data_IF_493045342436
#
_entry.id   IF_493045342436
#
_cell.length_a   1.000
_cell.length_b   1.000
_cell.length_c   1.000
_cell.angle_alpha   90.00
_cell.angle_beta   90.00
_cell.angle_gamma   90.00
#
_symmetry.space_group_name_H-M   'P 1'
#
loop_
_entity.id
_entity.type
_entity.pdbx_description
1 polymer ?
#
# COMPACT_ATOMS: atom_id res chain seq x y z
N UNK A 1 1.47 -14.64 -4.92
CA UNK A 1 0.82 -13.86 -5.56
C UNK A 1 1.03 -13.95 -7.14
N UNK A 2 2.36 -14.50 -7.40
CA UNK A 2 2.70 -13.87 -9.03
C UNK A 2 1.42 -14.97 -9.63
N UNK A 3 1.87 -16.57 -9.61
CA UNK A 3 1.00 -17.35 -10.16
C UNK A 3 -0.33 -17.18 -10.18
N UNK A 4 -1.31 -17.33 -9.46
CA UNK A 4 -2.78 -17.39 -8.91
C UNK A 4 -2.90 -15.95 -10.31
N UNK A 5 -2.38 -14.74 -10.02
CA UNK A 5 -2.83 -13.15 -10.64
C UNK A 5 -2.82 -13.64 -11.94
N UNK A 6 -1.35 -14.24 -12.17
CA UNK A 6 -1.18 -14.38 -14.06
C UNK A 6 -2.01 -14.74 -14.72
N UNK A 7 -2.09 -16.27 -14.19
CA UNK A 7 -3.15 -17.29 -14.72
C UNK A 7 -4.61 -16.48 -14.85
N UNK A 8 -5.00 -15.19 -14.01
CA UNK A 8 -5.83 -14.84 -15.01
C UNK A 8 -5.87 -13.66 -15.46
N UNK A 9 -4.60 -13.59 -15.79
CA UNK A 9 -4.63 -12.94 -17.11
C UNK A 9 -3.57 -11.37 -16.76
N UNK A 10 -3.57 -11.25 -15.45
CA UNK A 10 -3.37 -9.93 -15.11
C UNK A 10 -1.84 -9.95 -14.75
N UNK A 11 -1.13 -8.88 -15.67
CA UNK A 11 0.12 -8.55 -15.62
C UNK A 11 0.92 -7.89 -14.17
N UNK A 12 1.64 -8.79 -13.59
CA UNK A 12 2.24 -7.91 -12.18
C UNK A 12 3.25 -8.13 -12.54
N UNK A 13 3.85 -6.56 -12.20
CA UNK A 13 4.97 -6.07 -11.86
C UNK A 13 5.50 -5.88 -10.29
N UNK A 14 6.38 -6.45 -9.80
CA UNK A 14 7.72 -6.67 -8.75
C UNK A 14 8.42 -5.52 -8.48
N UNK A 15 7.96 -4.40 -7.75
CA UNK A 15 8.89 -3.01 -7.65
C UNK A 15 10.09 -3.45 -6.23
N UNK A 16 11.16 -3.07 -7.25
CA UNK A 16 12.55 -2.91 -6.42
C UNK A 16 12.66 -1.33 -5.99
N UNK A 17 13.21 -1.43 -4.80
CA UNK A 17 13.79 0.06 -4.17
C UNK A 17 14.55 -0.19 -2.90
N UNK A 18 15.79 0.56 -3.36
CA UNK A 18 17.09 0.60 -2.20
C UNK A 18 16.45 0.53 -0.62
N UNK A 19 17.29 0.25 0.18
CA UNK A 19 16.60 -0.42 1.23
C UNK A 19 18.14 0.46 2.20
N UNK A 20 17.74 0.60 3.24
CA UNK A 20 18.68 1.68 4.19
C UNK A 20 19.69 0.66 4.68
N UNK A 21 21.00 1.68 4.57
CA UNK A 21 21.08 2.78 4.93
C UNK A 21 21.48 3.24 3.65
N UNK A 22 21.80 2.44 2.53
CA UNK A 22 21.91 3.21 1.12
C UNK A 22 20.87 4.16 0.63
N UNK A 23 19.49 3.77 0.94
CA UNK A 23 18.73 4.91 0.68
C UNK A 23 17.85 5.39 2.13
N UNK A 24 17.37 6.85 1.79
CA UNK A 24 16.44 7.19 2.37
C UNK A 24 14.98 6.82 2.42
N UNK A 25 13.96 7.04 3.95
CA UNK A 25 12.96 6.76 3.23
C UNK A 25 11.98 7.63 1.93
N UNK A 26 12.45 8.75 1.96
CA UNK A 26 11.83 10.30 0.92
C UNK A 26 12.47 8.83 -0.44
N UNK A 27 13.80 9.06 -0.49
CA UNK A 27 14.54 7.94 -1.38
C UNK A 27 13.47 7.19 -2.39
N UNK A 28 13.21 6.14 -1.14
CA UNK A 28 12.62 4.67 -1.16
C UNK A 28 10.90 5.53 -2.38
N UNK A 29 10.12 6.24 -1.24
CA UNK A 29 9.31 7.04 -1.82
C UNK A 29 9.01 7.69 -3.43
N UNK A 30 10.37 8.27 -3.52
CA UNK A 30 10.67 8.64 -4.92
C UNK A 30 10.80 7.35 -5.83
N UNK A 31 11.63 6.59 -5.86
CA UNK A 31 11.46 5.17 -6.22
C UNK A 31 10.66 4.76 -6.70
N UNK A 32 9.77 4.54 -5.60
CA UNK A 32 8.40 3.98 -5.98
C UNK A 32 7.07 4.60 -6.81
N UNK A 33 7.00 5.82 -6.96
CA UNK A 33 6.07 6.78 -7.38
C UNK A 33 7.10 6.96 -9.02
N UNK A 34 8.36 6.77 -9.12
CA UNK A 34 9.25 7.01 -10.84
C UNK A 34 8.71 5.63 -11.12
N UNK A 35 8.58 4.61 -10.79
CA UNK A 35 8.16 3.21 -11.19
C UNK A 35 6.39 3.19 -11.45
N UNK A 36 5.52 3.79 -10.52
CA UNK A 36 4.52 3.89 -11.09
C UNK A 36 4.43 4.85 -12.36
N UNK A 37 5.14 5.82 -12.59
CA UNK A 37 5.08 6.73 -13.85
C UNK A 37 5.43 5.87 -14.64
N UNK A 38 6.82 5.42 -14.72
CA UNK A 38 7.07 4.63 -15.53
C UNK A 38 6.15 3.68 -16.31
N UNK A 39 5.25 3.26 -15.73
CA UNK A 39 4.28 2.37 -15.95
C UNK A 39 3.37 2.47 -16.53
N UNK A 40 2.44 3.90 -16.08
CA UNK A 40 1.41 4.49 -16.47
C UNK A 40 2.32 5.43 -17.99
N UNK A 41 3.58 5.53 -17.72
CA UNK A 41 3.60 5.95 -19.36
C UNK A 41 3.72 4.85 -20.41
N UNK A 42 4.56 3.95 -19.92
CA UNK A 42 4.69 2.76 -21.10
C UNK A 42 3.68 1.65 -21.25
N UNK A 43 2.20 1.55 -20.14
CA UNK A 43 1.42 0.62 -20.47
C UNK A 43 0.19 1.73 -20.34
N UNK A 44 -0.15 2.99 -20.95
CA UNK A 44 -1.18 4.28 -21.05
C UNK A 44 -2.89 3.64 -21.59
N UNK A 45 -2.80 2.66 -21.76
CA UNK A 45 -4.11 1.64 -22.32
C UNK A 45 -4.34 0.78 -21.01
N UNK A 46 -3.24 0.50 -20.05
CA UNK A 46 -4.03 -0.16 -19.02
C UNK A 46 -5.27 -0.19 -18.51
N UNK A 47 -5.91 -1.37 -18.17
CA UNK A 47 -7.59 -1.09 -17.78
C UNK A 47 -7.03 -0.65 -16.00
N UNK A 48 -6.38 -0.74 -15.45
CA UNK A 48 -6.85 -0.25 -14.11
C UNK A 48 -4.79 -0.38 -13.59
N UNK A 49 -4.79 0.62 -12.45
CA UNK A 49 -3.28 -0.55 -11.70
C UNK A 49 -3.81 -0.36 -9.92
N UNK A 50 -3.39 -1.77 -9.82
CA UNK A 50 -3.96 -2.31 -8.51
C UNK A 50 -1.83 -2.04 -7.45
N UNK A 51 -2.23 -1.44 -6.68
CA UNK A 51 -1.05 -1.45 -5.53
C UNK A 51 -1.01 -1.99 -5.03
N UNK A 52 -0.27 -3.17 -4.26
CA UNK A 52 -0.04 -4.32 -2.92
C UNK A 52 1.01 -3.80 -2.47
N UNK A 53 0.78 -3.89 -0.80
CA UNK A 53 2.76 -3.91 -0.39
C UNK A 53 2.31 -4.59 0.92
N UNK A 54 3.77 -5.14 1.41
CA UNK A 54 3.53 -6.17 2.67
C UNK A 54 4.41 -5.19 3.83
N UNK A 55 3.85 -4.94 5.05
CA UNK A 55 5.00 -3.92 5.89
C UNK A 55 5.46 -3.03 5.29
N UNK A 56 6.60 -2.62 5.40
CA UNK A 56 7.34 -1.67 4.96
C UNK A 56 6.99 -0.95 3.34
N UNK A 57 6.51 -2.36 2.13
CA UNK A 57 5.95 -2.19 0.85
C UNK A 57 4.57 -1.49 1.42
N UNK A 58 4.16 -1.80 2.45
CA UNK A 58 2.42 -1.03 2.56
C UNK A 58 2.60 0.31 2.76
N UNK A 59 3.63 0.56 3.31
CA UNK A 59 3.88 1.88 3.99
C UNK A 59 4.15 2.70 2.57
N UNK A 60 4.94 2.38 1.82
CA UNK A 60 5.36 2.76 0.77
C UNK A 60 4.34 3.28 -0.49
N UNK A 61 3.52 1.83 -0.38
CA UNK A 61 2.09 1.55 -1.33
C UNK A 61 0.89 2.78 -0.89
N UNK A 62 0.89 2.97 1.02
CA UNK A 62 -0.16 4.21 1.11
C UNK A 62 0.43 5.40 0.90
N UNK A 63 1.84 5.59 1.17
CA UNK A 63 2.76 7.32 0.39
C UNK A 63 2.18 7.46 -0.99
N UNK A 64 1.78 6.41 -1.95
CA UNK A 64 1.61 6.61 -3.17
C UNK A 64 -0.29 7.17 -3.09
N UNK A 65 -0.71 7.35 -2.59
CA UNK A 65 -2.31 7.80 -1.79
C UNK A 65 -1.92 9.77 -1.92
N UNK A 66 -0.90 10.16 -1.50
CA UNK A 66 -0.14 11.48 -0.81
C UNK A 66 0.61 12.18 -2.09
N UNK A 67 0.89 11.64 -3.32
CA UNK A 67 1.51 11.79 -4.33
C UNK A 67 0.76 12.69 -4.64
N UNK A 68 1.15 14.29 -5.70
CA UNK A 68 0.50 14.81 -6.34
C UNK A 68 0.81 14.37 -7.89
N UNK A 69 0.28 13.65 -8.34
CA UNK A 69 0.18 12.97 -9.70
C UNK A 69 -0.08 13.81 -10.87
N UNK A 70 -0.76 14.96 -10.55
CA UNK A 70 -1.26 16.47 -12.05
C UNK A 70 0.78 16.90 -11.83
N UNK A 71 1.20 17.27 -10.61
CA UNK A 71 1.99 17.46 -10.77
C UNK A 71 3.16 16.94 -11.36
N UNK A 72 3.36 15.30 -11.20
CA UNK A 72 4.26 14.58 -12.19
C UNK A 72 3.94 13.96 -13.60
N UNK A 73 2.75 15.53 -14.36
CA UNK A 73 2.92 15.25 -15.32
C UNK A 73 1.60 14.20 -15.72
N UNK A 74 1.58 13.18 -15.37
CA UNK A 74 0.89 12.13 -15.30
C UNK A 74 -0.20 11.09 -14.91
N UNK A 75 -1.46 10.96 -14.21
CA UNK A 75 -2.32 10.39 -13.11
C UNK A 75 -2.52 8.86 -13.83
N UNK A 76 -1.52 8.13 -12.57
CA UNK A 76 -2.00 6.74 -12.63
C UNK A 76 -3.31 6.08 -12.83
N UNK A 77 -4.25 5.71 -13.77
CA UNK A 77 -5.39 4.84 -13.38
C UNK A 77 -5.43 3.57 -11.97
N UNK A 78 -5.07 4.61 -10.81
CA UNK A 78 -5.40 3.61 -9.76
C UNK A 78 -6.92 3.00 -10.02
N UNK A 79 -6.95 1.79 -9.79
CA UNK A 79 -8.33 0.73 -8.94
C UNK A 79 -8.61 0.60 -7.83
N UNK A 80 -6.84 0.02 -6.53
CA UNK A 80 -6.93 0.12 -5.69
C UNK A 80 -5.81 0.07 -4.95
N UNK A 81 -5.98 -0.53 -3.58
CA UNK A 81 -4.46 -0.49 -2.88
C UNK A 81 -4.90 -1.80 -1.79
N UNK A 82 -4.27 -2.72 -1.52
CA UNK A 82 -4.13 -3.27 -0.61
C UNK A 82 -3.03 -3.45 0.00
N UNK A 83 -2.98 -3.07 1.24
CA UNK A 83 -2.16 -2.35 2.68
C UNK A 83 -1.81 -3.92 3.45
N UNK A 84 -1.06 -5.04 3.32
CA UNK A 84 -1.31 -6.01 3.77
C UNK A 84 -0.14 -5.49 5.45
N UNK A 85 -0.87 -5.85 6.55
CA UNK A 85 0.69 -5.78 7.65
C UNK A 85 1.57 -4.54 7.54
N UNK A 86 1.09 -3.41 7.53
CA UNK A 86 1.49 -2.17 7.23
C UNK A 86 1.93 -1.09 8.10
N UNK A 87 2.88 -0.50 8.34
CA UNK A 87 3.35 0.70 9.14
C UNK A 87 2.71 2.19 8.73
N UNK A 88 2.04 3.03 9.35
CA UNK A 88 1.45 4.28 8.53
C UNK A 88 1.93 4.98 9.24
N UNK A 89 2.26 5.44 10.83
CA UNK A 89 2.93 6.17 11.71
C UNK A 89 3.96 5.51 12.12
N UNK A 90 5.16 6.51 11.58
CA UNK A 90 6.61 6.17 12.10
C UNK A 90 7.47 6.84 12.98
N UNK A 91 6.69 7.46 13.61
CA UNK A 91 6.94 8.42 14.91
C UNK A 91 7.72 7.49 15.73
N UNK A 92 6.81 6.75 16.13
CA UNK A 92 7.24 5.33 17.15
C UNK A 92 8.72 4.99 16.60
N UNK A 93 8.80 4.87 15.66
CA UNK A 93 9.98 3.76 14.93
C UNK A 93 11.48 4.58 15.37
N UNK A 94 11.41 5.66 15.20
CA UNK A 94 12.87 6.78 16.04
C UNK A 94 13.39 6.31 16.68
N UNK A 95 12.60 5.65 17.94
CA UNK A 95 12.70 5.32 19.37
C UNK A 95 13.51 4.14 19.40
N UNK A 96 12.74 3.44 18.17
CA UNK A 96 13.25 1.69 18.15
C UNK A 96 14.88 1.35 17.44
N UNK A 97 14.87 0.41 17.79
CA UNK A 97 16.33 -0.56 16.82
C UNK A 97 16.24 -0.56 15.13
N UNK A 98 14.96 -0.29 14.83
CA UNK A 98 14.74 -0.13 13.83
C UNK A 98 15.43 1.03 12.63
N UNK A 99 15.01 2.06 13.53
CA UNK A 99 15.62 3.01 13.18
C UNK A 99 17.14 3.44 12.79
N UNK A 100 17.83 2.23 13.32
CA UNK A 100 19.36 2.19 14.18
C UNK A 100 20.21 2.70 12.15
N UNK A 101 19.73 1.82 11.16
CA UNK A 101 20.03 2.19 9.55
C UNK A 101 19.26 3.14 8.59
N UNK A 102 18.16 3.25 9.51
CA UNK A 102 17.48 4.56 8.30
C UNK A 102 18.30 6.54 9.03
N UNK A 103 18.44 6.27 10.84
CA UNK A 103 18.88 7.82 11.03
C UNK A 103 17.74 8.67 10.78
N UNK A 104 16.07 8.49 10.77
CA UNK A 104 15.12 9.16 10.63
C UNK A 104 15.55 10.36 11.64
N UNK A 105 15.08 11.32 11.95
CA UNK A 105 14.82 12.21 12.27
C UNK A 105 13.15 12.09 12.76
N UNK A 106 12.54 12.74 13.77
CA UNK A 106 11.33 12.79 14.09
C UNK A 106 10.29 13.68 12.80
N UNK A 107 11.09 14.41 12.16
CA UNK A 107 10.92 15.37 11.20
C UNK A 107 10.83 14.01 9.73
N UNK A 108 11.65 13.46 9.50
CA UNK A 108 11.79 12.36 8.54
C UNK A 108 10.60 11.48 8.41
N UNK A 109 10.47 11.13 9.83
CA UNK A 109 9.44 10.39 10.29
C UNK A 109 7.59 10.88 9.84
N UNK A 110 7.25 11.95 10.22
CA UNK A 110 6.24 13.01 9.93
C UNK A 110 6.07 12.45 8.76
N UNK A 111 7.06 13.42 7.75
CA UNK A 111 6.82 13.61 6.34
C UNK A 111 7.05 12.20 5.49
N UNK A 112 7.34 11.43 6.07
CA UNK A 112 7.08 9.95 5.91
C UNK A 112 5.90 8.76 6.29
N UNK A 113 4.99 9.78 7.24
CA UNK A 113 3.87 8.75 7.59
C UNK A 113 2.84 9.21 7.28
N UNK A 114 2.06 8.44 6.25
CA UNK A 114 1.07 8.47 5.28
C UNK A 114 -0.42 9.12 6.50
N UNK A 115 0.04 8.17 7.83
CA UNK A 115 -1.27 9.05 8.16
C UNK A 115 -1.23 10.14 9.35
N UNK A 116 -0.07 10.69 9.52
CA UNK A 116 0.16 11.95 10.11
C UNK A 116 -0.22 12.70 8.58
N UNK A 117 -0.04 12.35 7.71
CA UNK A 117 -0.02 13.57 6.32
C UNK A 117 -1.52 13.61 6.25
N UNK A 118 -2.34 12.47 5.91
CA UNK A 118 -3.67 12.56 5.61
C UNK A 118 -4.91 13.27 6.86
N UNK A 119 -4.03 13.37 8.07
CA UNK A 119 -4.87 13.95 9.58
C UNK A 119 -4.44 15.42 9.16
N UNK A 120 -3.42 15.89 8.89
CA UNK A 120 -2.93 17.51 8.98
C UNK A 120 -3.47 17.90 7.12
N UNK A 121 -3.13 17.35 6.30
CA UNK A 121 -3.74 17.83 4.76
C UNK A 121 -4.56 16.72 4.22
N UNK A 122 -5.90 16.73 4.98
CA UNK A 122 -7.04 16.16 3.81
C UNK A 122 -7.03 15.98 2.28
N UNK A 123 -6.22 14.54 2.28
CA UNK A 123 -6.75 14.79 0.55
C UNK A 123 -7.46 13.86 -0.08
N UNK A 124 -8.30 14.00 -0.93
CA UNK A 124 -9.53 13.77 -1.63
C UNK A 124 -8.95 12.19 -2.46
N UNK A 125 -9.54 11.38 -3.07
CA UNK A 125 -9.12 9.91 -3.77
C UNK A 125 -9.34 11.36 -5.70
N UNK A 126 -8.03 10.97 -6.23
CA UNK A 126 -8.38 11.25 -7.18
C UNK A 126 -9.70 10.50 -8.10
N UNK A 127 -9.63 9.06 -8.14
CA UNK A 127 -11.08 8.63 -8.78
C UNK A 127 -11.95 7.98 -7.31
N UNK A 128 -13.52 8.23 -6.79
CA UNK A 128 -14.17 7.74 -5.84
C UNK A 128 -14.26 6.48 -5.87
N UNK A 129 -13.96 5.81 -7.00
CA UNK A 129 -13.60 4.18 -7.19
C UNK A 129 -12.62 3.68 -6.91
N UNK A 130 -11.69 4.06 -6.51
CA UNK A 130 -10.53 3.56 -6.01
C UNK A 130 -10.19 3.64 -4.88
N UNK A 131 -10.38 1.67 -4.32
CA UNK A 131 -10.78 1.30 -2.91
C UNK A 131 -9.32 0.96 -2.26
N UNK A 132 -9.46 1.13 -1.32
CA UNK A 132 -8.37 0.78 -0.08
C UNK A 132 -8.86 0.00 0.98
N UNK A 133 -7.74 -1.58 0.40
CA UNK A 133 -8.03 -2.14 1.28
C UNK A 133 -6.89 -2.70 2.53
N UNK A 134 -7.38 -1.72 4.00
CA UNK A 134 -5.93 -2.56 5.09
C UNK A 134 -6.32 -3.63 5.63
N UNK A 135 -5.29 -4.46 5.80
CA UNK A 135 -5.11 -6.02 5.76
C UNK A 135 -4.40 -5.88 7.06
N UNK A 136 -4.72 -6.98 7.96
CA UNK A 136 -3.59 -7.18 8.96
C UNK A 136 -3.79 -8.69 9.52
N UNK A 137 -3.18 -9.37 9.99
CA UNK A 137 -2.67 -10.76 10.19
C UNK A 137 -3.08 -10.96 11.39
N UNK A 138 -4.23 -12.13 11.93
CA UNK A 138 -4.52 -12.20 13.14
C UNK A 138 -3.26 -12.38 14.26
N UNK A 139 -2.21 -12.66 14.16
CA UNK A 139 -1.38 -12.88 15.16
C UNK A 139 -0.11 -12.19 14.26
N UNK A 140 -0.45 -10.82 14.18
CA UNK A 140 0.38 -9.41 13.98
C UNK A 140 0.47 -9.41 15.15
N UNK A 141 1.82 -8.52 15.54
CA UNK A 141 1.98 -7.74 16.90
C UNK A 141 0.88 -6.74 17.23
N UNK A 142 0.63 -6.75 18.31
CA UNK A 142 -0.43 -5.38 18.75
C UNK A 142 -0.49 -3.60 17.96
N UNK A 143 1.12 -3.66 17.73
CA UNK A 143 1.58 -1.99 16.73
C UNK A 143 0.95 -1.89 15.44
N UNK A 144 0.75 -3.39 15.19
CA UNK A 144 0.00 -3.29 13.56
C UNK A 144 -1.74 -3.27 13.59
N UNK A 145 -1.80 -3.87 14.27
CA UNK A 145 -3.38 -4.20 14.61
C UNK A 145 -3.56 -2.33 14.52
N UNK A 146 -3.22 -1.77 15.74
CA UNK A 146 -3.55 -0.47 16.26
C UNK A 146 -3.43 0.37 15.02
N UNK A 147 -1.77 0.39 14.10
CA UNK A 147 -1.55 1.14 12.99
C UNK A 147 -2.98 0.82 11.65
N UNK A 148 -3.22 0.09 11.55
CA UNK A 148 -4.09 -0.49 10.39
C UNK A 148 -5.19 -0.26 10.61
N UNK A 149 -5.68 -0.46 11.66
CA UNK A 149 -7.48 0.14 12.11
C UNK A 149 -7.40 1.58 12.50
N UNK A 150 -5.89 2.63 13.29
CA UNK A 150 -6.12 4.19 13.09
C UNK A 150 -6.14 4.39 11.63
N UNK A 151 -4.93 3.68 10.51
CA UNK A 151 -5.18 4.02 9.11
C UNK A 151 -6.55 4.10 8.58
N UNK A 152 -7.14 3.13 8.63
CA UNK A 152 -8.61 2.82 7.92
C UNK A 152 -9.80 4.18 8.45
N UNK A 153 -9.43 4.16 9.61
CA UNK A 153 -10.37 5.02 10.26
C UNK A 153 -10.08 6.85 9.92
N UNK A 154 -8.77 6.87 9.60
CA UNK A 154 -8.31 8.27 8.87
C UNK A 154 -8.68 8.02 7.29
N UNK A 155 -8.83 7.24 6.66
CA UNK A 155 -9.42 6.86 5.27
C UNK A 155 -10.64 7.01 5.28
N UNK A 156 -11.66 6.67 6.06
CA UNK A 156 -12.98 6.92 6.41
C UNK A 156 -13.16 7.84 6.53
N UNK A 157 -12.79 8.58 7.17
CA UNK A 157 -13.05 10.51 7.98
C UNK A 157 -13.03 11.23 6.60
N UNK A 158 -11.85 10.73 6.07
CA UNK A 158 -11.01 11.18 4.56
C UNK A 158 -11.85 11.30 3.63
N UNK A 159 -13.05 10.59 3.65
CA UNK A 159 -13.99 9.82 2.24
C UNK A 159 -13.17 8.94 1.63
N UNK A 160 -12.50 8.47 2.22
CA UNK A 160 -11.58 7.42 0.66
C UNK A 160 -12.65 5.80 1.33
N UNK A 161 -13.02 5.49 -0.38
CA UNK A 161 -13.71 4.19 -0.19
C UNK A 161 -12.89 3.09 0.23
N UNK A 162 -12.81 2.62 1.13
CA UNK A 162 -12.12 1.70 2.18
C UNK A 162 -12.51 0.76 3.38
N UNK A 163 -12.10 -0.54 3.43
CA UNK A 163 -12.43 -1.53 4.32
C UNK A 163 -11.28 -1.92 4.74
N UNK A 164 -11.65 -2.47 6.24
CA UNK A 164 -10.49 -2.83 7.32
C UNK A 164 -10.84 -4.29 7.29
N UNK A 165 -9.51 -5.69 7.21
CA UNK A 165 -9.85 -7.00 7.37
C UNK A 165 -8.91 -7.31 7.96
N UNK A 166 -9.41 -8.11 9.29
CA UNK A 166 -7.87 -8.89 10.07
C UNK A 166 -8.71 -10.33 9.34
N UNK A 167 -7.00 -11.38 9.03
CA UNK A 167 -6.83 -12.60 8.41
C UNK A 167 -6.99 -13.42 9.22
N UNK A 168 -7.92 -14.39 9.61
CA UNK A 168 -7.72 -15.40 10.82
C UNK A 168 -6.35 -16.17 10.31
N UNK A 169 -5.80 -16.91 11.34
CA UNK A 169 -4.74 -18.00 11.42
C UNK A 169 -3.65 -17.60 10.60
N UNK A 170 -2.97 -16.40 10.62
CA UNK A 170 -1.68 -15.94 9.95
C UNK A 170 -1.10 -14.98 10.70
N UNK A 171 -0.03 -15.01 10.40
CA UNK A 171 1.51 -14.24 10.98
C UNK A 171 1.63 -13.23 10.01
N UNK A 172 2.34 -12.49 10.80
CA UNK A 172 3.35 -11.28 9.65
C UNK A 172 3.80 -11.87 8.28
N UNK A 173 4.27 -12.70 8.17
CA UNK A 173 4.77 -13.82 7.10
C UNK A 173 4.08 -14.21 6.87
N UNK A 174 3.11 -15.34 7.11
CA UNK A 174 2.59 -16.31 6.60
C UNK A 174 1.24 -15.85 5.84
N UNK A 175 1.13 -14.49 5.93
CA UNK A 175 0.12 -13.39 5.00
C UNK A 175 0.32 -12.95 3.66
N UNK A 176 1.93 -13.08 3.52
CA UNK A 176 2.12 -12.98 2.29
C UNK A 176 2.60 -14.42 1.57
N UNK A 177 3.36 -15.31 2.06
CA UNK A 177 3.37 -16.19 1.73
C UNK A 177 2.50 -17.53 1.09
N UNK A 178 1.14 -17.45 1.18
CA UNK A 178 0.01 -17.86 0.86
C UNK A 178 -0.53 -17.58 0.11
N UNK A 179 -0.05 -16.21 -0.08
CA UNK A 179 -0.71 -15.83 -1.70
C UNK A 179 -0.40 -16.69 -2.96
N UNK A 180 0.66 -17.43 -2.72
CA UNK A 180 1.08 -18.37 -4.12
C UNK A 180 -0.27 -19.36 -4.06
N UNK A 181 -1.15 -19.99 -3.15
CA UNK A 181 -2.00 -20.85 -2.71
C UNK A 181 -3.96 -20.00 -3.52
N UNK A 182 -3.84 -20.53 -4.25
CA UNK A 182 -5.28 -19.64 -5.24
C UNK A 182 -6.38 -19.75 -4.37
N UNK A 183 -6.39 -20.77 -3.26
CA UNK A 183 -7.87 -21.10 -2.53
C UNK A 183 -7.59 -19.90 -1.26
N UNK A 184 -6.35 -19.77 -0.94
CA UNK A 184 -6.26 -19.09 0.04
C UNK A 184 -7.28 -17.28 0.22
N UNK A 185 -7.72 -16.72 1.35
CA UNK A 185 -8.60 -15.79 1.71
C UNK A 185 -7.94 -14.75 0.84
N UNK A 186 -6.68 -14.38 0.45
CA UNK A 186 -6.64 -13.18 0.54
C UNK A 186 -6.44 -13.20 -1.08
N UNK A 187 -5.50 -14.52 -1.48
CA UNK A 187 -5.59 -14.47 -3.50
C UNK A 187 -7.20 -14.32 -3.78
N UNK A 188 -8.05 -14.52 -3.09
CA UNK A 188 -8.92 -14.88 -3.30
C UNK A 188 -10.11 -13.46 -3.29
N UNK A 189 -9.24 -12.79 -1.96
CA UNK A 189 -10.27 -11.09 -2.15
C UNK A 189 -9.55 -10.21 -3.34
N UNK A 190 -7.79 -10.62 -3.43
CA UNK A 190 -7.17 -9.98 -4.75
C UNK A 190 -8.30 -10.09 -5.87
N UNK A 191 -8.37 -11.57 -6.33
CA UNK A 191 -8.71 -11.27 -7.97
C UNK A 191 -10.09 -11.39 -7.45
N UNK A 192 -11.12 -11.55 -7.01
CA UNK A 192 -12.51 -11.19 -6.66
C UNK A 192 -12.35 -9.32 -7.16
N UNK A 193 -11.55 -8.19 -5.99
CA UNK A 193 -11.64 -7.24 -6.63
C UNK A 193 -11.22 -6.39 -7.69
N UNK A 194 -10.04 -6.93 -8.17
CA UNK A 194 -9.74 -6.83 -9.55
C UNK A 194 -10.51 -6.83 -10.66
N UNK A 195 -11.48 -8.22 -10.55
CA UNK A 195 -12.27 -8.73 -11.63
C UNK A 195 -13.89 -7.84 -11.23
N UNK A 196 -14.61 -7.46 -9.96
CA UNK A 196 -15.78 -7.29 -9.84
C UNK A 196 -15.64 -5.75 -10.04
N UNK A 197 -14.38 -4.79 -10.63
CA UNK A 197 -14.56 -3.70 -11.16
C UNK A 197 -15.07 -3.62 -12.85
N UNK A 198 -14.07 -4.83 -13.18
CA UNK A 198 -14.35 -4.79 -14.40
C UNK A 198 -15.71 -5.47 -15.14
N UNK A 199 -16.64 -5.26 -14.26
CA UNK A 199 -17.85 -5.74 -14.50
C UNK A 199 -18.94 -4.46 -14.22
N UNK A 200 -18.55 -3.44 -14.80
CA UNK A 200 -19.53 -1.95 -15.10
C UNK A 200 -20.12 -2.55 -16.12
N UNK A 201 -21.40 -1.69 -15.90
CA UNK A 201 -22.52 -1.87 -16.92
C UNK A 201 -22.50 -1.81 -18.38
#
# INVERSE_FOLDING_TARGET
MVGPLTAQGVAVVIVAYDTAPKGTLDHMVDQVTRSILFLQKQYPRNEGIYLCGHSAGAHLAAMMLLVNWTKQGVVPNFKGFFLVSGVYDLEPIVYTTVNNPLHMTLEDARRNSPQWRLEVTPTQPMDPACHVLVIVGQHDSPEFHRQAWDFYQTLSRGRWEASFRELPDVDHFEIIWKLTQEDYALTQILLKTIFQESKGP
#
